data_IF_652548261861
#
_entry.id   IF_652548261861
#
_cell.length_a   1.000
_cell.length_b   1.000
_cell.length_c   1.000
_cell.angle_alpha   90.00
_cell.angle_beta   90.00
_cell.angle_gamma   90.00
#
_symmetry.space_group_name_H-M   'P 1'
#
loop_
_entity.id
_entity.type
_entity.pdbx_description
1 polymer ?
#
# COMPACT_ATOMS: atom_id res chain seq x y z
N UNK A 1 2.78 19.65 -20.05
CA UNK A 1 3.58 19.15 -18.55
C UNK A 1 1.95 18.88 -17.67
N UNK A 2 1.16 17.58 -17.44
CA UNK A 2 0.16 17.48 -16.95
C UNK A 2 0.47 17.69 -15.59
N UNK A 3 0.15 19.13 -14.85
CA UNK A 3 0.41 19.12 -13.50
C UNK A 3 -0.28 17.99 -12.79
N UNK A 4 0.69 17.14 -12.67
CA UNK A 4 0.17 15.94 -11.21
C UNK A 4 -0.09 16.68 -9.90
N UNK A 5 -2.04 16.56 -9.89
CA UNK A 5 -2.68 17.50 -8.79
C UNK A 5 -2.25 16.13 -7.27
N UNK A 6 -1.45 16.66 -6.54
CA UNK A 6 -0.97 16.13 -5.21
C UNK A 6 -1.77 16.48 -4.32
N UNK A 7 -2.65 15.69 -3.50
CA UNK A 7 -3.77 15.91 -2.11
C UNK A 7 -2.65 15.13 -1.43
N UNK A 8 -2.17 16.23 -0.34
CA UNK A 8 -1.90 15.71 1.39
C UNK A 8 -0.23 15.49 0.83
N UNK A 9 0.22 15.49 -0.58
CA UNK A 9 1.66 14.84 -0.97
C UNK A 9 1.51 13.72 -1.58
N UNK A 10 0.32 13.35 -1.75
CA UNK A 10 0.20 11.63 -2.76
C UNK A 10 -0.71 12.45 -4.16
N UNK A 11 -0.31 11.62 -5.25
CA UNK A 11 -1.00 12.28 -6.61
C UNK A 11 -2.50 11.49 -5.97
N UNK A 12 -3.50 12.63 -6.88
CA UNK A 12 -4.83 13.17 -6.37
C UNK A 12 -5.75 12.33 -7.70
N UNK A 13 -4.46 11.41 -8.71
CA UNK A 13 -5.41 10.58 -9.65
C UNK A 13 -5.71 9.12 -8.84
N UNK A 14 -4.91 8.67 -7.68
CA UNK A 14 -5.69 7.74 -7.00
C UNK A 14 -6.06 7.77 -5.62
N UNK A 15 -7.52 7.08 -6.05
CA UNK A 15 -8.71 6.96 -5.33
C UNK A 15 -8.36 6.37 -3.82
N UNK A 16 -7.84 7.26 -3.10
CA UNK A 16 -7.69 6.63 -1.62
C UNK A 16 -8.85 6.82 -0.51
N UNK A 17 -8.78 5.62 -0.26
CA UNK A 17 -9.83 5.56 0.65
C UNK A 17 -9.81 4.82 2.19
N UNK A 18 -10.32 5.16 3.32
CA UNK A 18 -10.31 5.15 4.82
C UNK A 18 -10.01 3.95 4.96
N UNK A 19 -8.94 3.94 5.89
CA UNK A 19 -8.66 2.47 6.54
C UNK A 19 -9.79 1.93 7.06
N UNK A 20 -11.13 2.69 7.43
CA UNK A 20 -12.36 2.28 8.36
C UNK A 20 -13.42 0.88 6.80
N UNK A 21 -13.08 2.03 6.07
CA UNK A 21 -14.15 1.44 4.63
C UNK A 21 -12.86 0.14 3.87
N UNK A 22 -12.05 0.02 3.84
CA UNK A 22 -10.79 -0.30 3.20
C UNK A 22 -11.13 -1.93 3.35
N UNK A 23 -11.51 -2.14 4.13
CA UNK A 23 -11.65 -4.17 4.15
C UNK A 23 -12.87 -4.35 3.46
N UNK A 24 -13.71 -3.63 3.25
CA UNK A 24 -15.04 -3.89 2.90
C UNK A 24 -15.00 -3.35 1.39
N UNK A 25 -14.39 -2.66 0.68
CA UNK A 25 -14.11 -2.33 -0.44
C UNK A 25 -13.56 -3.06 -1.10
N UNK A 26 -11.79 -3.68 -0.68
CA UNK A 26 -11.33 -5.04 -0.73
C UNK A 26 -11.43 -5.94 -1.08
N UNK A 27 -12.65 -6.35 -0.40
CA UNK A 27 -13.78 -7.54 -0.61
C UNK A 27 -14.61 -7.09 -1.44
N UNK A 28 -15.20 -6.56 -1.90
CA UNK A 28 -16.32 -5.76 -3.04
C UNK A 28 -15.64 -5.76 -4.14
N UNK A 29 -14.41 -5.30 -4.42
CA UNK A 29 -13.71 -5.06 -5.96
C UNK A 29 -12.72 -6.54 -6.01
N UNK A 30 -12.48 -7.43 -4.32
CA UNK A 30 -11.39 -8.24 -4.83
C UNK A 30 -10.13 -7.83 -5.17
N UNK A 31 -9.68 -6.83 -4.53
CA UNK A 31 -8.33 -6.31 -5.26
C UNK A 31 -7.44 -6.28 -3.16
N UNK A 32 -6.03 -6.46 -3.56
CA UNK A 32 -5.41 -6.46 -2.38
C UNK A 32 -5.63 -4.69 -2.40
N UNK A 33 -5.06 -4.56 -0.48
CA UNK A 33 -4.93 -3.36 -0.07
C UNK A 33 -3.46 -3.13 -0.43
N UNK A 34 -3.43 -1.70 -0.37
CA UNK A 34 -2.24 -1.03 -0.57
C UNK A 34 -1.98 -0.32 0.84
N UNK A 35 -1.49 -0.45 1.97
CA UNK A 35 -1.75 0.05 3.39
C UNK A 35 -0.14 0.84 3.44
N UNK A 36 -0.22 2.29 3.40
CA UNK A 36 0.76 3.26 3.69
C UNK A 36 0.38 3.67 4.91
N UNK A 37 1.31 4.23 6.06
CA UNK A 37 1.77 4.60 7.76
C UNK A 37 2.51 5.75 7.08
N UNK A 38 2.63 6.63 7.55
CA UNK A 38 3.04 7.67 7.73
C UNK A 38 2.93 8.03 8.66
N UNK A 39 3.63 9.77 9.25
CA UNK A 39 2.83 10.92 10.24
C UNK A 39 3.74 12.43 9.29
N UNK A 40 3.04 13.44 9.53
CA UNK A 40 3.20 14.67 9.41
C UNK A 40 4.42 15.10 9.78
N UNK A 41 4.98 14.89 11.00
CA UNK A 41 6.43 15.39 11.19
C UNK A 41 7.76 14.78 10.80
N UNK A 42 7.57 13.56 10.09
CA UNK A 42 8.40 12.50 9.75
C UNK A 42 9.28 12.78 8.20
N UNK A 43 11.14 13.11 8.13
CA UNK A 43 11.65 13.66 7.90
C UNK A 43 11.32 12.60 6.23
N UNK A 44 11.56 11.12 6.49
CA UNK A 44 11.28 10.25 5.50
C UNK A 44 9.97 10.08 4.75
N UNK A 45 8.84 10.59 5.21
CA UNK A 45 7.45 10.76 4.88
C UNK A 45 7.59 11.45 3.99
N UNK A 46 8.25 13.00 4.27
CA UNK A 46 8.62 14.12 2.91
C UNK A 46 8.98 14.02 2.12
N UNK A 47 9.73 12.77 1.95
CA UNK A 47 11.00 12.87 1.20
C UNK A 47 10.49 11.65 -0.02
N UNK A 48 9.59 10.97 0.89
CA UNK A 48 8.44 10.04 0.05
C UNK A 48 7.49 10.76 -0.60
N UNK A 49 6.93 11.64 -0.08
CA UNK A 49 5.76 12.63 -0.52
C UNK A 49 6.30 13.50 -1.98
N UNK A 50 7.55 14.09 -1.62
CA UNK A 50 8.15 14.49 -2.79
C UNK A 50 8.74 13.51 -4.05
N UNK A 51 9.67 12.18 -3.91
CA UNK A 51 8.94 11.31 -4.63
C UNK A 51 8.22 10.66 -5.38
N UNK A 52 6.91 10.86 -5.01
CA UNK A 52 5.68 10.48 -5.55
C UNK A 52 5.43 11.98 -6.77
N UNK A 53 5.97 13.12 -6.32
CA UNK A 53 5.63 14.06 -6.99
C UNK A 53 6.78 14.50 -7.90
N UNK A 54 8.13 13.58 -8.21
CA UNK A 54 8.66 14.03 -8.98
C UNK A 54 9.68 12.87 -9.92
N UNK A 55 8.73 11.70 -9.21
CA UNK A 55 9.43 10.45 -9.94
C UNK A 55 8.91 10.37 -11.56
N UNK A 56 9.83 10.16 -12.84
CA UNK A 56 9.30 10.04 -13.88
C UNK A 56 8.11 8.51 -14.27
N UNK A 57 8.39 7.63 -13.08
CA UNK A 57 7.46 5.99 -12.89
C UNK A 57 5.86 6.83 -12.48
N UNK A 58 5.44 8.12 -11.62
CA UNK A 58 4.89 7.92 -11.27
C UNK A 58 3.46 7.73 -11.63
N UNK A 59 3.47 8.18 -13.43
CA UNK A 59 2.14 7.25 -13.96
C UNK A 59 1.87 6.06 -14.59
N UNK A 60 2.81 5.53 -14.03
CA UNK A 60 2.91 3.79 -13.99
C UNK A 60 2.15 3.68 -12.23
N UNK A 61 2.87 4.40 -11.39
CA UNK A 61 1.99 3.88 -10.20
C UNK A 61 0.81 3.97 -10.54
N UNK A 62 0.30 5.21 -10.51
CA UNK A 62 -1.35 5.60 -10.58
C UNK A 62 -1.74 4.77 -11.75
N UNK A 63 -1.51 3.60 -12.58
CA UNK A 63 -2.07 2.66 -13.29
C UNK A 63 -2.05 1.78 -13.01
N UNK A 64 -1.30 1.59 -11.82
CA UNK A 64 -0.63 0.02 -11.06
C UNK A 64 -1.72 0.42 -9.80
N UNK A 65 -1.81 1.38 -9.21
CA UNK A 65 -2.78 1.33 -8.02
C UNK A 65 -4.08 0.94 -8.63
N UNK A 66 -4.87 1.08 -9.47
CA UNK A 66 -6.23 0.75 -10.01
C UNK A 66 -6.18 -0.49 -10.00
N UNK A 67 -5.33 -1.21 -9.81
CA UNK A 67 -5.58 -2.62 -9.07
C UNK A 67 -5.56 -3.07 -7.59
N UNK A 68 -5.56 -1.94 -6.68
CA UNK A 68 -5.65 -1.79 -5.53
C UNK A 68 -6.59 -1.24 -4.46
N UNK A 69 -7.07 -1.63 -3.51
CA UNK A 69 -7.98 -0.37 -2.67
C UNK A 69 -6.35 0.60 -2.08
N UNK A 70 -6.03 1.28 -2.21
CA UNK A 70 -5.04 2.14 -2.52
C UNK A 70 -5.22 2.98 -0.56
N UNK A 71 -4.84 3.36 0.53
CA UNK A 71 -5.28 3.52 1.60
C UNK A 71 -3.71 3.85 2.43
N UNK A 72 -3.61 5.38 2.42
CA UNK A 72 -2.98 5.75 3.65
C UNK A 72 -3.31 6.42 4.59
N UNK A 73 -3.03 6.16 5.86
CA UNK A 73 -2.81 6.29 7.11
C UNK A 73 -2.03 7.31 8.33
N UNK A 74 -2.14 8.35 8.71
CA UNK A 74 -1.46 9.92 8.60
C UNK A 74 -1.64 9.48 10.42
N UNK A 75 -0.51 9.95 10.87
CA UNK A 75 -0.37 10.73 12.40
C UNK A 75 -0.98 9.98 13.06
N UNK A 76 -1.96 9.60 14.36
CA UNK A 76 -3.04 8.54 14.89
C UNK A 76 -4.13 7.71 14.34
N UNK A 77 -4.42 8.04 12.74
CA UNK A 77 -5.26 7.09 12.21
C UNK A 77 -4.23 5.83 12.11
N UNK A 78 -3.30 5.37 13.05
CA UNK A 78 -2.65 4.14 12.48
C UNK A 78 -3.40 3.37 13.61
N UNK A 79 -3.58 1.80 13.12
CA UNK A 79 -4.27 0.95 13.93
C UNK A 79 -3.02 0.27 14.71
N UNK A 80 -3.97 0.13 15.56
CA UNK A 80 -2.87 -0.18 17.53
C UNK A 80 -2.35 -2.11 17.05
N UNK A 81 -3.00 -2.50 15.80
CA UNK A 81 -2.66 -4.28 15.58
C UNK A 81 -1.24 -3.94 15.17
N UNK A 82 -0.06 -4.98 16.33
CA UNK A 82 1.02 -5.02 16.01
C UNK A 82 1.40 -5.60 14.53
N UNK A 83 0.39 -6.92 13.95
CA UNK A 83 0.17 -7.03 12.39
C UNK A 83 0.96 -6.17 11.46
N UNK A 84 0.67 -4.63 11.80
CA UNK A 84 0.70 -3.89 11.07
C UNK A 84 2.28 -3.14 11.45
N UNK A 85 2.78 -3.65 12.52
CA UNK A 85 4.65 -3.74 12.60
C UNK A 85 4.97 -4.27 12.68
N UNK A 86 5.11 -5.23 12.02
CA UNK A 86 5.58 -7.09 12.29
C UNK A 86 7.63 -6.51 12.28
N UNK A 87 8.24 -5.82 11.63
CA UNK A 87 9.48 -5.29 12.04
C UNK A 87 9.92 -4.01 12.85
N UNK A 88 9.00 -3.42 13.38
CA UNK A 88 9.39 -2.09 14.34
C UNK A 88 8.28 -1.15 13.74
N UNK A 89 8.30 0.13 14.23
CA UNK A 89 7.07 0.81 14.39
C UNK A 89 7.50 2.02 13.45
N UNK A 90 9.08 1.64 12.94
CA UNK A 90 9.31 2.96 12.09
C UNK A 90 8.48 3.56 11.30
N UNK A 91 9.14 4.42 10.48
CA UNK A 91 8.09 5.32 9.63
C UNK A 91 8.79 5.82 8.44
N UNK A 92 8.17 6.01 7.08
CA UNK A 92 7.13 5.19 6.39
C UNK A 92 7.54 3.78 6.72
N UNK A 93 5.87 3.06 5.93
CA UNK A 93 6.03 2.01 5.55
C UNK A 93 4.76 1.27 4.77
N UNK A 94 5.11 0.65 3.65
CA UNK A 94 4.38 0.45 2.96
C UNK A 94 4.42 -1.23 2.88
N UNK A 95 2.69 -1.71 3.71
CA UNK A 95 2.23 -2.93 4.01
C UNK A 95 1.51 -3.35 2.49
N UNK A 96 1.60 -4.51 2.19
CA UNK A 96 0.41 -4.89 0.84
C UNK A 96 -0.29 -6.33 1.95
N UNK A 97 -1.40 -5.95 2.24
CA UNK A 97 -2.73 -6.67 2.78
C UNK A 97 -3.30 -7.54 1.76
N UNK A 98 -4.08 -8.55 1.90
CA UNK A 98 -5.04 -9.77 1.29
C UNK A 98 -7.08 -8.68 1.21
N UNK A 99 -7.66 -9.05 1.61
CA UNK A 99 -8.98 -8.82 0.86
C UNK A 99 -9.48 -8.60 2.61
N UNK A 100 -8.88 -9.72 3.92
CA UNK A 100 -9.30 -9.89 5.42
C UNK A 100 -8.39 -8.80 5.42
N UNK A 101 -7.46 -7.84 5.25
CA UNK A 101 -6.71 -7.16 5.78
C UNK A 101 -5.23 -7.85 6.87
N UNK A 102 -5.29 -9.16 6.07
CA UNK A 102 -4.07 -9.43 6.62
C UNK A 102 -2.84 -9.63 5.69
N UNK A 103 -1.75 -9.32 6.76
CA UNK A 103 -0.31 -9.10 5.70
C UNK A 103 0.16 -10.24 5.00
N UNK A 104 0.53 -9.99 4.06
CA UNK A 104 1.26 -10.91 2.51
C UNK A 104 2.77 -10.83 2.83
N UNK A 105 3.23 -11.78 1.89
CA UNK A 105 4.89 -12.04 2.26
C UNK A 105 5.66 -10.55 1.43
N UNK A 106 4.97 -10.16 0.72
CA UNK A 106 5.66 -9.23 -0.10
C UNK A 106 6.10 -8.33 1.02
N UNK A 107 7.17 -7.82 0.69
CA UNK A 107 8.18 -7.06 1.43
C UNK A 107 9.37 -6.61 0.74
N UNK A 108 10.23 -5.52 0.97
CA UNK A 108 11.56 -4.80 0.59
C UNK A 108 12.73 -5.47 1.02
N UNK A 109 12.50 -6.63 1.68
CA UNK A 109 13.81 -7.15 2.34
C UNK A 109 15.15 -7.29 1.62
N UNK A 110 14.76 -7.81 0.52
CA UNK A 110 15.61 -7.63 -0.67
C UNK A 110 16.75 -6.63 -0.48
N UNK A 111 15.90 -5.15 -0.53
CA UNK A 111 16.95 -4.02 0.08
C UNK A 111 17.77 -3.54 1.09
N UNK A 112 16.54 -3.90 2.02
CA UNK A 112 16.17 -3.00 3.30
C UNK A 112 16.34 -3.93 4.54
N UNK A 113 17.65 -5.04 5.07
CA UNK A 113 17.15 -6.14 5.46
C UNK A 113 16.73 -5.88 6.94
N UNK A 114 16.50 -4.94 7.70
CA UNK A 114 16.62 -4.21 9.05
C UNK A 114 14.91 -3.49 8.61
N UNK A 115 14.54 -2.97 7.32
CA UNK A 115 13.43 -2.40 7.47
C UNK A 115 12.79 -2.62 6.17
N UNK A 116 11.82 -3.76 6.08
CA UNK A 116 11.41 -4.70 5.38
C UNK A 116 10.11 -4.18 4.44
N UNK A 117 9.77 -2.94 5.38
CA UNK A 117 8.62 -2.37 4.77
C UNK A 117 8.98 -0.68 4.39
N UNK A 118 10.11 -0.79 4.33
CA UNK A 118 10.33 0.55 3.93
C UNK A 118 10.47 0.87 2.33
N UNK A 119 10.14 1.68 1.78
CA UNK A 119 10.00 1.55 0.01
C UNK A 119 10.17 3.38 -0.26
N UNK A 120 11.89 3.52 -0.05
CA UNK A 120 12.03 5.51 -0.13
C UNK A 120 11.50 5.51 -1.67
N UNK A 121 11.45 4.97 -2.98
CA UNK A 121 11.38 5.01 -4.31
C UNK A 121 10.42 4.74 -4.78
N UNK A 122 9.39 5.42 -6.24
CA UNK A 122 8.89 5.07 -6.46
C UNK A 122 8.89 3.66 -7.29
N UNK A 123 10.54 3.28 -8.03
CA UNK A 123 10.75 2.17 -8.91
C UNK A 123 10.24 1.01 -7.64
N UNK A 124 11.18 1.17 -6.37
CA UNK A 124 10.83 0.17 -5.29
C UNK A 124 9.18 -0.25 -4.81
N UNK A 125 8.38 0.85 -4.69
CA UNK A 125 7.12 0.83 -4.62
C UNK A 125 6.52 -0.42 -5.97
N UNK A 126 6.94 0.13 -7.35
CA UNK A 126 6.22 -0.89 -8.65
C UNK A 126 6.67 -2.17 -8.04
N UNK A 127 7.45 -2.20 -7.71
CA UNK A 127 8.18 -3.60 -7.43
C UNK A 127 7.42 -4.67 -6.82
N UNK A 128 7.04 -3.75 -5.88
CA UNK A 128 6.39 -4.39 -4.50
C UNK A 128 5.00 -4.67 -4.94
N UNK A 129 4.51 -3.86 -5.54
CA UNK A 129 3.07 -3.87 -6.16
C UNK A 129 2.99 -5.42 -6.80
N UNK A 130 4.08 -5.15 -8.06
CA UNK A 130 4.02 -6.61 -8.86
C UNK A 130 4.34 -7.42 -8.15
N UNK A 131 4.85 -7.70 -7.24
CA UNK A 131 5.13 -8.80 -6.45
C UNK A 131 3.74 -9.22 -5.69
N UNK A 132 3.03 -8.03 -5.00
CA UNK A 132 2.10 -8.52 -4.07
C UNK A 132 0.93 -8.45 -5.10
N UNK A 133 0.68 -8.09 -6.41
CA UNK A 133 -0.74 -9.01 -7.07
C UNK A 133 -0.29 -10.29 -7.48
N UNK A 134 1.13 -10.45 -7.51
CA UNK A 134 1.28 -11.84 -7.70
C UNK A 134 0.67 -12.84 -6.97
N UNK A 135 1.74 -12.70 -5.93
CA UNK A 135 1.24 -13.53 -4.43
C UNK A 135 -0.38 -13.62 -4.52
N UNK A 136 -1.39 -12.15 -4.58
CA UNK A 136 -2.29 -12.03 -4.22
C UNK A 136 -2.97 -13.21 -5.21
N UNK A 137 -2.73 -13.00 -6.43
CA UNK A 137 -3.55 -14.33 -7.51
C UNK A 137 -3.23 -15.69 -6.98
N UNK A 138 -1.91 -15.86 -6.26
CA UNK A 138 -1.86 -17.04 -5.36
C UNK A 138 -2.14 -17.95 -4.34
N UNK A 139 -2.60 -16.80 -3.65
CA UNK A 139 -3.74 -16.96 -2.32
C UNK A 139 -4.90 -17.91 -2.76
N UNK A 140 -4.89 -18.77 -1.79
CA UNK A 140 -6.74 -19.51 -1.84
C UNK A 140 -7.25 -18.49 -1.72
N UNK A 141 -8.45 -17.94 -2.83
CA UNK A 141 -9.50 -17.59 -2.43
C UNK A 141 -10.64 -18.10 -1.48
N UNK A 142 -10.62 -17.32 -0.49
CA UNK A 142 -11.73 -17.57 0.41
C UNK A 142 -12.98 -17.42 0.43
N UNK A 143 -13.39 -18.26 -0.68
CA UNK A 143 -14.87 -17.77 -1.43
C UNK A 143 -15.40 -19.17 -2.31
N UNK A 144 -15.43 -20.11 -1.80
CA UNK A 144 -15.81 -21.10 -2.93
C UNK A 144 -16.35 -22.52 -1.68
N UNK A 145 -17.15 -22.41 -0.48
CA UNK A 145 -18.09 -23.23 -0.54
C UNK A 145 -19.62 -23.16 -0.95
N UNK A 146 -18.90 -24.61 -2.46
CA UNK A 146 -20.32 -25.17 -2.81
C UNK A 146 -21.52 -24.68 -2.48
N UNK A 147 -22.74 -24.52 -2.53
CA UNK A 147 -23.85 -24.56 -2.28
C UNK A 147 -24.32 -25.69 -3.11
N UNK A 148 -23.81 -27.07 -3.03
CA UNK A 148 -24.83 -28.24 -3.60
C UNK A 148 -25.50 -28.55 -2.17
N UNK A 149 -27.09 -27.91 -2.62
CA UNK A 149 -27.92 -28.42 -2.14
C UNK A 149 -29.25 -27.91 -2.92
#
# INVERSE_FOLDING_TARGET
MEDLLLLGGFPSAIDWVEWEKAIGVAKDLNKPIFFLIHKTWCGACKGLKREFGSSPKTKELIELSKNFVMVNVEDDDEPEDEKYAPDGGYIPRIIFLDTDAEPMDTNNERKYKNHKYFYPLVPEILDGMKRALEEFKALPKVGNQEKCQ
#
